data_IF_252873432063
#
_entry.id   IF_252873432063
#
_cell.length_a   1.000
_cell.length_b   1.000
_cell.length_c   1.000
_cell.angle_alpha   90.00
_cell.angle_beta   90.00
_cell.angle_gamma   90.00
#
_symmetry.space_group_name_H-M   'P 1'
#
loop_
_entity.id
_entity.type
_entity.pdbx_description
1 polymer ?
#
# COMPACT_ATOMS: atom_id res chain seq x y z
N UNK A 1 5.84 -4.21 -6.71
CA UNK A 1 4.73 -4.66 -6.50
C UNK A 1 4.22 -3.79 -7.18
N UNK A 2 2.29 -3.74 -7.37
CA UNK A 2 1.67 -3.35 -8.53
C UNK A 2 0.55 -2.68 -7.56
N UNK A 3 0.31 -1.53 -8.20
CA UNK A 3 -1.13 -0.77 -7.47
C UNK A 3 -2.39 -1.35 -8.34
N UNK A 4 -3.31 -1.45 -8.06
CA UNK A 4 -4.72 -2.10 -8.62
C UNK A 4 -6.04 -1.37 -8.30
N UNK A 5 -6.58 -0.43 -8.62
CA UNK A 5 -7.66 0.01 -8.50
C UNK A 5 -8.52 -1.20 -9.35
N UNK A 6 -9.84 -0.90 -8.24
CA UNK A 6 -11.34 -1.81 -8.14
C UNK A 6 -12.20 -1.31 -7.94
N UNK A 7 -12.99 -0.70 -9.09
CA UNK A 7 -14.19 -0.47 -8.92
C UNK A 7 -15.66 -0.77 -9.10
N UNK A 8 -16.53 -0.47 -8.54
CA UNK A 8 -18.27 -1.33 -8.21
C UNK A 8 -18.68 -1.22 -7.18
N UNK A 9 -20.09 -2.15 -7.14
CA UNK A 9 -21.13 -2.86 -5.80
C UNK A 9 -19.97 -3.58 -5.40
N UNK A 10 -20.39 -3.41 -4.14
CA UNK A 10 -19.76 -4.60 -3.55
C UNK A 10 -20.87 -5.14 -2.82
N UNK A 11 -21.01 -6.49 -3.41
CA UNK A 11 -22.00 -7.88 -3.46
C UNK A 11 -21.73 -8.07 -2.43
N UNK A 12 -20.66 -8.65 -2.06
CA UNK A 12 -19.93 -9.86 -0.89
C UNK A 12 -18.79 -9.03 -0.57
N UNK A 13 -18.84 -9.56 0.96
CA UNK A 13 -17.66 -9.73 1.88
C UNK A 13 -17.42 -10.53 2.71
N UNK A 14 -16.39 -11.34 2.35
CA UNK A 14 -15.57 -12.72 2.97
C UNK A 14 -15.59 -12.05 4.44
N UNK A 15 -15.32 -13.43 5.52
CA UNK A 15 -14.78 -13.10 6.59
C UNK A 15 -13.99 -12.50 7.44
N UNK A 16 -14.50 -11.47 7.49
CA UNK A 16 -13.35 -10.33 8.55
C UNK A 16 -12.72 -10.58 8.99
N UNK A 17 -11.34 -10.61 9.80
CA UNK A 17 -11.14 -10.54 11.11
C UNK A 17 -10.53 -9.71 11.71
N UNK A 18 -10.52 -8.97 12.51
CA UNK A 18 -10.37 -7.57 13.41
C UNK A 18 -9.01 -7.96 13.68
N UNK A 19 -7.88 -7.38 13.14
CA UNK A 19 -6.65 -7.74 13.99
C UNK A 19 -6.21 -6.72 15.16
N UNK A 20 -6.10 -6.66 16.53
CA UNK A 20 -5.32 -5.81 17.41
C UNK A 20 -6.58 -4.83 17.06
N UNK A 21 -7.43 -4.52 17.14
CA UNK A 21 -8.44 -3.31 16.96
C UNK A 21 -8.26 -2.59 16.02
N UNK A 22 -6.93 -2.25 14.73
CA UNK A 22 -6.82 -1.46 14.41
C UNK A 22 -6.88 -2.03 12.51
N UNK A 23 -6.91 -3.24 12.53
CA UNK A 23 -6.98 -3.82 10.83
C UNK A 23 -7.71 -4.90 10.81
N UNK A 24 -8.36 -4.72 9.56
CA UNK A 24 -8.98 -5.53 8.91
C UNK A 24 -9.06 -6.58 8.17
N UNK A 25 -8.56 -7.97 8.39
CA UNK A 25 -8.19 -8.66 7.53
C UNK A 25 -9.28 -9.48 6.67
N UNK A 26 -9.25 -9.51 5.03
CA UNK A 26 -10.46 -9.97 4.66
C UNK A 26 -9.81 -11.06 3.83
N UNK A 27 -10.86 -12.08 4.15
CA UNK A 27 -10.05 -13.38 2.76
C UNK A 27 -10.41 -13.20 1.98
N UNK A 28 -11.64 -12.09 1.60
CA UNK A 28 -12.16 -11.69 -0.07
C UNK A 28 -13.03 -10.38 -0.17
N UNK A 29 -13.13 -9.83 -0.87
CA UNK A 29 -14.26 -8.85 -1.06
C UNK A 29 -14.62 -8.92 -2.93
N UNK A 30 -15.82 -9.18 -3.03
CA UNK A 30 -16.83 -9.14 -4.80
C UNK A 30 -16.71 -7.86 -4.56
N UNK A 31 -15.91 -7.04 -5.86
CA UNK A 31 -16.41 -6.01 -6.52
C UNK A 31 -16.81 -5.68 -8.06
N UNK A 32 -17.91 -5.81 -8.22
CA UNK A 32 -18.78 -5.36 -9.66
C UNK A 32 -18.25 -6.91 -10.32
N UNK A 33 -19.02 -8.23 -9.72
CA UNK A 33 -18.71 -9.32 -10.44
C UNK A 33 -17.04 -10.09 -9.78
N UNK A 34 -16.31 -9.65 -9.59
CA UNK A 34 -14.51 -9.88 -9.42
C UNK A 34 -14.28 -9.92 -8.31
N UNK A 35 -14.28 -11.48 -7.47
CA UNK A 35 -13.50 -11.52 -6.00
C UNK A 35 -12.31 -11.57 -6.07
N UNK A 36 -11.60 -10.44 -5.51
CA UNK A 36 -10.58 -9.47 -4.85
C UNK A 36 -10.37 -11.11 -3.56
N UNK A 37 -9.11 -11.35 -3.53
CA UNK A 37 -8.79 -12.26 -2.11
C UNK A 37 -7.27 -11.81 -1.13
N UNK A 38 -7.58 -12.02 -0.25
CA UNK A 38 -6.40 -12.03 0.69
C UNK A 38 -6.27 -10.17 0.83
N UNK A 39 -7.58 -9.56 1.35
CA UNK A 39 -7.45 -8.36 1.53
C UNK A 39 -7.10 -7.72 3.21
N UNK A 40 -6.29 -6.61 2.91
CA UNK A 40 -5.90 -5.98 4.34
C UNK A 40 -6.32 -4.61 4.56
N UNK A 41 -7.29 -4.29 4.70
CA UNK A 41 -7.76 -2.48 5.56
C UNK A 41 -7.69 -2.26 6.70
N UNK A 42 -7.52 -0.79 6.67
CA UNK A 42 -7.71 -0.24 7.95
C UNK A 42 -9.09 -0.17 8.52
N UNK A 43 -9.16 -0.17 10.07
CA UNK A 43 -10.42 -0.42 10.83
C UNK A 43 -11.57 0.90 10.14
N UNK A 44 -10.74 1.93 10.03
CA UNK A 44 -11.45 3.37 9.27
C UNK A 44 -11.81 3.08 7.76
N UNK A 45 -11.34 2.53 7.52
CA UNK A 45 -11.86 2.06 5.72
C UNK A 45 -12.88 1.07 5.61
N UNK A 46 -12.63 0.39 7.16
CA UNK A 46 -13.50 -1.10 6.78
C UNK A 46 -15.01 -0.39 6.87
N UNK A 47 -15.23 0.68 7.30
CA UNK A 47 -16.46 1.51 7.84
C UNK A 47 -17.51 1.72 6.17
N UNK A 48 -16.23 1.77 4.89
CA UNK A 48 -16.80 2.18 4.22
C UNK A 48 -16.90 0.93 3.28
N UNK A 49 -16.28 -0.49 3.62
CA UNK A 49 -16.07 -1.24 2.81
C UNK A 49 -17.46 -2.39 3.21
N UNK A 50 -18.67 -1.99 2.42
CA UNK A 50 -20.22 -2.76 3.29
C UNK A 50 -20.58 -3.37 1.75
N UNK A 51 -21.29 -4.04 1.81
CA UNK A 51 -22.31 -5.10 0.70
C UNK A 51 -23.10 -4.01 0.49
N UNK A 52 -23.65 -3.59 -0.34
CA UNK A 52 -24.38 -2.18 -1.32
C UNK A 52 -24.39 -1.14 -1.34
N UNK A 53 -22.89 -0.47 -1.21
CA UNK A 53 -22.05 0.54 -1.65
C UNK A 53 -21.03 0.42 -2.36
N UNK A 54 -21.41 1.53 -3.22
CA UNK A 54 -20.48 1.30 -4.77
C UNK A 54 -19.39 2.32 -4.13
N UNK A 55 -18.23 1.65 -4.85
CA UNK A 55 -17.00 2.34 -4.30
C UNK A 55 -15.92 2.10 -5.34
N UNK A 56 -14.72 2.93 -5.18
CA UNK A 56 -13.58 2.83 -5.88
C UNK A 56 -12.39 2.32 -4.69
N UNK A 57 -11.60 1.31 -4.87
CA UNK A 57 -10.84 0.77 -3.96
C UNK A 57 -9.45 0.93 -4.66
N UNK A 58 -8.23 1.22 -3.88
CA UNK A 58 -7.07 1.66 -4.85
C UNK A 58 -5.87 0.50 -3.87
N UNK A 59 -5.39 -0.56 -3.96
CA UNK A 59 -4.52 -1.42 -3.11
C UNK A 59 -3.12 -1.87 -3.92
N UNK A 60 -2.20 -1.80 -2.77
CA UNK A 60 -0.90 -2.66 -3.41
C UNK A 60 -1.10 -3.73 -3.51
N UNK A 61 -0.77 -4.36 -4.52
CA UNK A 61 -0.95 -5.95 -4.54
C UNK A 61 0.51 -6.84 -3.94
N UNK A 62 0.62 -7.12 -2.99
CA UNK A 62 1.74 -8.40 -2.61
C UNK A 62 1.48 -9.31 -2.74
N UNK A 63 2.28 -10.22 -2.62
CA UNK A 63 2.51 -12.03 -2.85
C UNK A 63 1.25 -12.20 -1.57
N UNK A 64 1.50 -11.98 0.00
CA UNK A 64 0.66 -12.24 0.93
C UNK A 64 -0.63 -11.84 0.92
N UNK A 65 -1.07 -10.22 1.30
CA UNK A 65 -2.57 -9.26 1.42
C UNK A 65 -2.44 -8.19 0.84
N UNK A 66 -3.27 -7.92 -0.29
CA UNK A 66 -3.34 -6.90 -0.61
C UNK A 66 -3.59 -5.96 0.41
N UNK A 67 -2.96 -4.47 0.30
CA UNK A 67 -3.51 -3.24 1.50
C UNK A 67 -3.90 -2.65 0.86
N UNK A 68 -5.25 -2.16 1.38
CA UNK A 68 -5.93 -0.97 0.48
C UNK A 68 -5.23 0.21 1.12
N UNK A 69 -5.34 1.24 0.45
CA UNK A 69 -4.48 2.42 0.75
C UNK A 69 -5.78 3.47 0.71
N UNK A 70 -6.56 3.43 -0.01
CA UNK A 70 -7.52 4.67 -0.32
C UNK A 70 -9.34 3.85 -0.84
N UNK A 71 -10.33 4.59 -0.48
CA UNK A 71 -11.40 4.38 -0.23
C UNK A 71 -11.82 5.41 -0.85
N UNK A 72 -12.44 5.29 -1.89
CA UNK A 72 -13.52 6.67 -2.76
C UNK A 72 -15.07 5.86 -2.67
N UNK A 73 -15.68 6.83 -1.81
CA UNK A 73 -17.58 6.40 -1.55
C UNK A 73 -17.62 7.08 -3.05
N UNK A 74 -19.32 6.61 -3.27
CA UNK A 74 -20.63 7.15 -4.66
C UNK A 74 -20.17 8.59 -4.61
N UNK A 75 -20.20 8.83 -3.14
CA UNK A 75 -20.51 10.33 -2.90
C UNK A 75 -19.32 11.30 -3.54
N UNK A 76 -18.30 10.73 -4.10
CA UNK A 76 -16.94 10.99 -4.80
C UNK A 76 -15.88 11.78 -3.59
N UNK A 77 -16.35 11.36 -1.68
CA UNK A 77 -15.58 11.73 -1.13
C UNK A 77 -14.24 10.64 -1.12
N UNK A 78 -12.95 10.55 -0.73
CA UNK A 78 -11.75 9.94 -0.19
C UNK A 78 -11.21 9.85 1.02
N UNK A 79 -11.11 8.53 1.07
CA UNK A 79 -10.43 8.35 2.58
C UNK A 79 -9.42 7.50 2.48
N UNK A 80 -8.20 7.93 3.13
CA UNK A 80 -6.79 7.63 2.71
C UNK A 80 -6.43 6.64 3.83
N UNK A 81 -5.41 5.73 3.84
CA UNK A 81 -4.80 5.59 4.78
C UNK A 81 -3.81 7.13 5.50
N UNK A 82 -3.44 6.93 6.78
CA UNK A 82 -2.33 7.82 7.48
C UNK A 82 -0.96 7.49 6.70
N UNK A 83 -0.75 8.49 6.29
CA UNK A 83 1.22 8.42 5.24
C UNK A 83 1.79 7.62 6.33
N UNK A 84 1.74 7.50 7.28
CA UNK A 84 2.69 6.62 8.39
C UNK A 84 2.78 5.41 8.15
N UNK A 85 1.52 4.96 7.63
CA UNK A 85 1.48 3.32 6.99
C UNK A 85 2.26 3.25 5.47
N UNK A 86 2.82 4.23 5.16
CA UNK A 86 3.04 4.11 3.85
C UNK A 86 4.77 4.14 4.07
N UNK A 87 4.68 5.26 5.27
CA UNK A 87 6.51 5.62 5.59
C UNK A 87 7.25 4.30 6.17
N UNK A 88 5.97 3.48 7.28
CA UNK A 88 6.51 2.44 7.98
C UNK A 88 7.35 1.45 6.81
N UNK A 89 6.84 1.50 5.66
CA UNK A 89 7.46 0.30 4.87
C UNK A 89 9.02 0.38 4.52
N UNK A 90 9.13 2.51 3.54
CA UNK A 90 10.24 2.75 3.92
C UNK A 90 11.05 3.08 4.85
N UNK A 91 10.47 2.97 6.21
CA UNK A 91 11.57 2.66 7.50
C UNK A 91 12.29 1.12 7.48
N UNK A 92 11.40 0.45 7.15
CA UNK A 92 12.05 -0.86 7.23
C UNK A 92 12.98 -1.61 5.80
N UNK A 93 12.34 -0.78 5.05
CA UNK A 93 13.73 -0.84 3.93
C UNK A 93 14.75 -0.18 4.17
N UNK A 94 14.63 0.75 4.97
CA UNK A 94 15.79 1.96 5.15
C UNK A 94 16.82 1.15 6.10
N UNK A 95 16.20 0.32 7.12
CA UNK A 95 16.98 -0.42 8.32
C UNK A 95 17.37 -1.75 7.61
N UNK A 96 16.87 -2.34 6.61
CA UNK A 96 17.32 -3.33 5.81
C UNK A 96 18.76 -3.18 5.30
N UNK A 97 19.07 -1.86 4.68
CA UNK A 97 19.69 -1.49 3.83
C UNK A 97 20.94 -1.16 4.93
N UNK A 98 20.84 -0.32 5.95
CA UNK A 98 21.81 -0.28 7.01
C UNK A 98 22.53 -2.00 7.13
N UNK A 99 21.71 -2.79 7.71
CA UNK A 99 22.27 -4.05 8.11
C UNK A 99 22.97 -4.79 7.27
N UNK A 100 22.92 -4.28 5.68
CA UNK A 100 23.12 -4.89 4.60
C UNK A 100 24.63 -4.41 4.05
N UNK A 101 24.23 -3.02 3.81
CA UNK A 101 25.01 -2.02 3.04
C UNK A 101 26.01 -1.40 3.56
N UNK A 102 26.34 -1.26 5.92
CA UNK A 102 26.59 -0.44 5.70
C UNK A 102 28.38 -1.10 5.82
N UNK A 103 28.45 -2.22 6.47
CA UNK A 103 29.75 -2.88 6.11
C UNK A 103 30.44 -2.64 4.82
N UNK A 104 30.08 -3.07 3.60
CA UNK A 104 30.21 -2.95 2.05
C UNK A 104 30.76 -1.61 1.93
N UNK A 105 29.62 -0.41 2.80
CA UNK A 105 30.11 0.91 2.60
C UNK A 105 31.14 1.16 3.21
N UNK A 106 31.46 1.02 4.57
CA UNK A 106 32.73 1.19 5.31
C UNK A 106 33.96 0.70 4.26
N UNK A 107 33.83 -0.53 4.16
CA UNK A 107 35.29 -1.36 3.61
C UNK A 107 35.94 -0.43 2.31
N UNK A 108 34.57 -0.02 1.32
CA UNK A 108 35.01 0.79 0.21
C UNK A 108 35.57 1.85 0.87
N UNK A 109 34.67 2.40 1.45
CA UNK A 109 35.52 4.00 1.99
C UNK A 109 37.01 3.70 2.62
N UNK A 110 37.16 2.92 3.30
CA UNK A 110 38.58 2.74 3.61
C UNK A 110 39.35 2.49 2.96
N UNK A 111 39.31 1.82 1.87
CA UNK A 111 40.04 1.24 0.51
C UNK A 111 40.19 1.99 -0.97
N UNK A 112 40.36 3.04 -0.04
CA UNK A 112 40.20 4.39 -0.97
C UNK A 112 39.24 4.45 -2.34
N UNK A 113 37.96 3.91 -2.13
CA UNK A 113 36.95 3.88 -2.99
C UNK A 113 35.63 4.88 -2.07
N UNK A 114 35.93 6.04 -1.60
CA UNK A 114 35.37 7.59 -1.01
C UNK A 114 33.81 7.19 -1.90
N UNK A 115 33.70 7.83 -2.89
CA UNK A 115 32.80 8.24 -3.96
C UNK A 115 31.77 6.50 -4.03
N UNK A 116 32.26 5.70 -4.15
CA UNK A 116 31.42 4.20 -4.23
C UNK A 116 31.43 3.53 -3.23
N UNK A 117 31.94 4.31 -2.10
CA UNK A 117 31.33 3.56 -0.44
C UNK A 117 30.38 4.70 -0.15
N UNK A 118 30.01 5.98 -0.59
CA UNK A 118 28.98 6.60 -0.33
C UNK A 118 27.78 6.58 -1.22
N UNK A 119 28.47 6.02 -2.47
CA UNK A 119 27.27 5.42 -3.30
C UNK A 119 26.43 4.35 -2.98
N UNK A 120 27.29 3.54 -2.60
CA UNK A 120 26.74 2.27 -2.01
C UNK A 120 25.69 2.20 -1.02
N UNK A 121 26.12 3.26 -0.18
CA UNK A 121 24.96 3.78 1.32
C UNK A 121 24.23 4.72 0.62
N UNK A 122 24.49 5.66 0.43
CA UNK A 122 23.00 6.67 0.57
C UNK A 122 22.77 6.38 -1.32
N UNK A 123 23.24 6.41 -2.16
CA UNK A 123 22.48 5.85 -3.28
C UNK A 123 22.12 4.78 -3.78
N UNK A 124 22.33 3.58 -3.21
CA UNK A 124 21.68 2.32 -3.16
C UNK A 124 20.33 2.34 -2.13
N UNK A 125 20.23 2.92 -0.65
CA UNK A 125 19.45 2.99 0.21
C UNK A 125 18.11 3.53 -0.62
N UNK A 126 18.78 4.72 -0.78
CA UNK A 126 17.67 5.88 -1.69
C UNK A 126 17.08 5.43 -2.47
N UNK A 127 17.35 4.42 -3.91
CA UNK A 127 17.27 3.32 -5.04
C UNK A 127 16.03 2.71 -4.34
N UNK A 128 16.58 1.53 -3.18
CA UNK A 128 15.48 0.27 -2.57
C UNK A 128 14.31 1.29 -1.71
N UNK A 129 14.68 1.74 -1.30
CA UNK A 129 13.53 2.79 -0.36
C UNK A 129 12.78 2.94 -1.32
N UNK A 130 13.30 3.89 -2.30
CA UNK A 130 12.20 4.37 -3.46
C UNK A 130 11.43 3.43 -3.83
N UNK A 131 12.04 2.41 -4.92
CA UNK A 131 11.55 0.98 -5.17
C UNK A 131 10.75 0.67 -4.66
N UNK A 132 10.84 -0.20 -3.15
CA UNK A 132 10.29 -0.33 -2.01
C UNK A 132 8.76 0.39 -1.54
N UNK A 133 8.73 1.48 -1.77
CA UNK A 133 7.69 3.02 -1.32
C UNK A 133 6.71 3.22 -2.14
N UNK A 134 7.36 2.90 -3.69
CA UNK A 134 6.55 3.82 -4.25
C UNK A 134 5.30 3.60 -4.49
N UNK A 135 4.73 2.42 -4.66
CA UNK A 135 3.66 1.51 -5.07
C UNK A 135 2.74 2.04 -3.68
N UNK A 136 2.99 2.24 -2.50
CA UNK A 136 2.04 2.51 -1.58
C UNK A 136 1.97 4.11 -2.02
N UNK A 137 2.94 4.82 -1.72
CA UNK A 137 2.27 6.13 -2.09
C UNK A 137 1.57 6.64 -3.05
N UNK A 138 1.77 5.77 -4.01
CA UNK A 138 0.86 5.85 -5.58
C UNK A 138 -0.69 5.45 -5.44
N UNK A 139 -0.56 4.51 -4.34
CA UNK A 139 -1.77 3.56 -4.32
C UNK A 139 -2.82 4.55 -3.11
N UNK A 140 -1.68 5.10 -2.44
CA UNK A 140 -2.56 6.06 -1.78
C UNK A 140 -3.38 7.48 -2.47
N UNK A 141 -2.39 7.76 -3.26
CA UNK A 141 -3.19 9.22 -4.08
C UNK A 141 -3.99 8.70 -5.07
N UNK A 142 -3.80 7.65 -5.78
CA UNK A 142 -3.98 6.86 -6.50
C UNK A 142 -5.80 7.72 -7.30
N UNK A 143 -6.87 8.10 -5.92
CA UNK A 143 -8.18 8.46 -6.17
C UNK A 143 -8.01 9.77 -6.62
N UNK A 144 -7.03 10.43 -6.02
CA UNK A 144 -7.33 12.39 -5.71
C UNK A 144 -8.12 12.98 -7.11
N UNK A 145 -8.02 12.58 -7.64
CA UNK A 145 -8.33 12.92 -8.96
C UNK A 145 -9.27 12.33 -9.90
N UNK A 146 -10.26 11.15 -9.52
CA UNK A 146 -10.53 10.60 -9.79
C UNK A 146 -12.15 10.86 -10.01
N UNK A 147 -13.23 11.46 -10.68
CA UNK A 147 -14.31 11.45 -10.38
C UNK A 147 -15.21 10.28 -9.90
N UNK A 148 -16.28 10.92 -9.40
CA UNK A 148 -16.84 10.36 -8.23
C UNK A 148 -17.59 8.62 -8.69
N UNK A 149 -17.34 7.68 -8.30
CA UNK A 149 -17.05 5.89 -9.12
C UNK A 149 -18.48 6.11 -9.52
N UNK A 150 -18.73 5.37 -10.92
CA UNK A 150 -20.54 5.44 -11.45
C UNK A 150 -21.61 4.49 -10.48
N UNK A 151 -22.51 5.15 -10.54
CA UNK A 151 -23.38 3.93 -9.57
C UNK A 151 -24.14 3.11 -10.30
N UNK A 152 -23.21 1.62 -10.15
CA UNK A 152 -23.88 0.92 -10.65
C UNK A 152 -25.87 0.90 -10.64
N UNK A 153 -26.68 1.26 -11.35
CA UNK A 153 -28.13 1.21 -11.35
C UNK A 153 -28.75 -0.20 -11.15
#
# INVERSE_FOLDING_TARGET
>A
MAVAEFEGLIEETGNGVIRNGTVTDYEYIKIGGKRIRHIRCQNYLDSMIKPGNTVRLSCVKSLGKHTVYAVQESNGEVSKNPLYYAMVNSGVVVVFCVLVLFFPAIAMYVSGYQASGLFTFFGVTGLLTWFGSKDHYQARNALDNLPAPAVAS
#
